data_IF_607503303894
#
_entry.id   IF_607503303894
#
_cell.length_a   1.000
_cell.length_b   1.000
_cell.length_c   1.000
_cell.angle_alpha   90.00
_cell.angle_beta   90.00
_cell.angle_gamma   90.00
#
_symmetry.space_group_name_H-M   'P 1'
#
loop_
_entity.id
_entity.type
_entity.pdbx_description
1 polymer ?
#
# COMPACT_ATOMS: atom_id res chain seq x y z
N UNK A 1 -0.61 18.83 -5.97
CA UNK A 1 -1.06 18.09 -6.09
C UNK A 1 0.27 16.88 -5.21
N UNK A 2 -0.38 15.91 -4.00
CA UNK A 2 0.66 15.45 -3.27
C UNK A 2 1.03 14.21 -4.26
N UNK A 3 2.17 14.02 -4.90
CA UNK A 3 2.47 12.56 -5.21
C UNK A 3 3.15 11.92 -4.28
N UNK A 4 2.71 10.38 -4.45
CA UNK A 4 3.99 9.73 -3.38
C UNK A 4 5.28 10.07 -3.31
N UNK A 5 5.88 9.85 -2.40
CA UNK A 5 7.04 10.29 -1.85
C UNK A 5 7.64 12.08 -2.11
N UNK A 6 7.22 12.54 -2.44
CA UNK A 6 7.26 14.21 -1.98
C UNK A 6 7.13 14.85 -0.95
N UNK A 7 6.10 14.31 0.03
CA UNK A 7 5.90 15.07 1.24
C UNK A 7 6.28 13.54 2.55
N UNK A 8 7.25 15.06 3.41
CA UNK A 8 7.90 14.57 4.81
C UNK A 8 6.49 13.77 5.75
N UNK A 9 6.93 12.84 6.02
CA UNK A 9 6.07 11.52 6.70
C UNK A 9 5.57 12.14 7.87
N UNK A 10 4.81 12.68 8.58
CA UNK A 10 4.55 12.47 9.76
C UNK A 10 4.08 11.36 10.86
N UNK A 11 5.31 11.25 11.86
CA UNK A 11 5.88 10.22 12.56
C UNK A 11 4.73 10.37 13.62
N UNK A 12 3.78 9.60 14.29
CA UNK A 12 3.49 9.87 15.90
C UNK A 12 3.25 8.66 16.62
N UNK A 13 4.12 8.63 17.81
CA UNK A 13 4.08 7.19 18.52
C UNK A 13 2.41 7.19 18.68
N UNK A 14 2.07 6.06 18.85
CA UNK A 14 0.67 5.57 19.26
C UNK A 14 1.02 4.79 20.46
N UNK A 15 0.34 4.97 21.91
CA UNK A 15 0.17 4.86 23.62
C UNK A 15 -0.64 3.42 22.62
N UNK A 16 -0.52 2.65 22.15
CA UNK A 16 -1.59 1.96 22.20
C UNK A 16 -1.21 0.34 22.77
N UNK A 17 -2.54 0.18 23.79
CA UNK A 17 -2.08 -1.54 24.46
C UNK A 17 -2.68 -2.47 23.66
N UNK A 18 -3.00 -2.64 22.83
CA UNK A 18 -3.87 -3.85 21.79
C UNK A 18 -2.54 -4.26 21.05
N UNK A 19 -2.57 -5.62 21.08
CA UNK A 19 -1.75 -6.32 19.60
C UNK A 19 -2.26 -5.92 18.79
N UNK A 20 -0.99 -6.41 17.48
CA UNK A 20 -1.55 -6.13 16.09
C UNK A 20 -2.48 -7.03 15.53
N UNK A 21 -2.93 -7.79 15.91
CA UNK A 21 -4.01 -8.52 15.48
C UNK A 21 -5.63 -7.78 15.50
N UNK A 22 -5.65 -7.14 16.93
CA UNK A 22 -6.31 -6.82 17.40
C UNK A 22 -6.69 -5.06 17.04
N UNK A 23 -5.41 -4.42 16.97
CA UNK A 23 -5.64 -3.54 15.63
C UNK A 23 -6.42 -3.36 14.73
N UNK A 24 -5.57 -4.78 13.92
CA UNK A 24 -5.70 -4.60 12.32
C UNK A 24 -7.12 -5.35 12.38
N UNK A 25 -7.74 -5.90 12.89
CA UNK A 25 -8.73 -6.39 13.03
C UNK A 25 -9.74 -5.16 13.37
N UNK A 26 -9.66 -3.85 13.92
CA UNK A 26 -10.48 -2.98 13.68
C UNK A 26 -10.52 -2.23 12.43
N UNK A 27 -9.32 -1.86 12.01
CA UNK A 27 -9.29 -0.96 10.63
C UNK A 27 -9.62 -2.17 9.73
N UNK A 28 -9.65 -3.17 9.35
CA UNK A 28 -10.31 -3.66 7.95
C UNK A 28 -11.55 -4.23 8.07
N UNK A 29 -12.38 -3.93 9.37
CA UNK A 29 -13.96 -3.64 9.91
C UNK A 29 -14.19 -2.16 9.29
N UNK A 30 -13.41 -1.15 8.92
CA UNK A 30 -14.03 0.05 8.68
C UNK A 30 -13.68 0.36 7.39
N UNK A 31 -12.22 0.01 6.16
CA UNK A 31 -11.57 -0.02 5.57
C UNK A 31 -11.86 -1.09 4.37
N UNK A 32 -12.38 -1.14 3.38
CA UNK A 32 -11.97 -2.10 1.95
C UNK A 32 -10.83 -2.47 1.50
N UNK A 33 -9.66 -1.55 1.45
CA UNK A 33 -8.92 -1.86 1.19
C UNK A 33 -7.08 -1.36 2.54
N UNK A 34 -7.30 -2.98 2.76
CA UNK A 34 -6.00 -2.42 4.08
C UNK A 34 -5.40 -3.55 3.86
N UNK A 35 -4.46 -3.59 4.38
CA UNK A 35 -3.19 -4.58 4.81
C UNK A 35 -2.87 -4.89 5.86
N UNK A 36 -2.04 -5.99 6.24
CA UNK A 36 -0.72 -6.22 7.58
C UNK A 36 0.24 -7.17 7.03
N UNK A 37 1.24 -6.72 6.64
CA UNK A 37 2.31 -7.68 6.77
C UNK A 37 3.16 -7.45 8.07
N UNK A 38 3.33 -8.94 8.22
CA UNK A 38 4.58 -9.44 9.63
C UNK A 38 5.65 -9.92 8.90
N UNK A 39 7.06 -9.70 9.23
CA UNK A 39 8.00 -10.58 8.98
C UNK A 39 8.45 -11.62 10.44
N UNK A 40 8.35 -12.82 10.16
CA UNK A 40 8.31 -14.01 10.81
C UNK A 40 9.34 -14.31 10.48
N UNK A 41 10.66 -14.55 11.50
CA UNK A 41 11.66 -15.64 11.39
C UNK A 41 11.56 -16.68 12.17
N UNK A 42 10.40 -17.68 11.08
CA UNK A 42 10.89 -18.91 11.68
C UNK A 42 9.34 -19.56 12.53
N UNK A 43 9.04 -20.56 12.61
CA UNK A 43 7.79 -20.86 13.45
C UNK A 43 7.39 -20.26 14.73
N UNK A 44 8.29 -20.15 15.43
CA UNK A 44 7.91 -20.11 16.94
C UNK A 44 8.59 -18.31 17.80
N UNK A 45 9.26 -17.26 16.58
CA UNK A 45 9.69 -15.97 16.79
C UNK A 45 7.90 -14.93 16.66
N UNK A 46 7.87 -14.44 17.43
CA UNK A 46 6.61 -13.42 17.45
C UNK A 46 7.27 -11.99 16.06
N UNK A 47 6.50 -11.65 15.83
CA UNK A 47 6.87 -10.95 14.36
C UNK A 47 8.06 -9.64 15.17
N UNK A 48 9.12 -9.52 14.93
CA UNK A 48 9.93 -8.50 14.75
C UNK A 48 9.03 -7.04 14.38
N UNK A 49 8.71 -6.98 13.43
CA UNK A 49 8.37 -5.64 12.74
C UNK A 49 6.75 -5.89 11.95
N UNK A 50 5.72 -5.46 12.23
CA UNK A 50 4.47 -5.36 11.66
C UNK A 50 3.93 -3.94 10.91
N UNK A 51 3.98 -4.16 9.46
CA UNK A 51 3.24 -3.06 8.46
C UNK A 51 2.27 -2.88 8.52
N UNK A 52 1.18 -1.77 8.78
CA UNK A 52 -0.15 -2.07 8.18
C UNK A 52 -0.64 -0.59 7.61
N UNK A 53 -1.64 -0.48 6.63
CA UNK A 53 -2.38 0.49 5.66
C UNK A 53 -3.76 0.27 5.65
N UNK A 54 -3.94 1.11 5.35
CA UNK A 54 -4.90 1.46 4.82
C UNK A 54 -5.63 2.83 4.24
N UNK A 55 -6.66 3.27 3.76
CA UNK A 55 -7.51 4.05 3.03
C UNK A 55 -6.29 4.69 2.12
N UNK A 56 -5.99 3.87 0.89
CA UNK A 56 -5.13 4.21 -0.30
C UNK A 56 -6.01 5.42 -0.61
N UNK A 57 -5.08 6.51 -1.48
CA UNK A 57 -5.14 7.33 -1.87
C UNK A 57 -5.03 7.70 -3.26
N UNK A 58 -5.02 6.54 -3.85
CA UNK A 58 -4.90 5.91 -5.16
C UNK A 58 -5.15 4.23 -5.46
N UNK A 59 -5.92 3.85 -6.04
CA UNK A 59 -6.15 2.54 -6.00
C UNK A 59 -6.06 1.97 -7.49
N UNK A 60 -4.83 1.02 -7.96
CA UNK A 60 -4.95 0.83 -9.64
C UNK A 60 -5.23 -0.57 -9.90
N UNK A 61 -6.35 -0.95 -10.69
CA UNK A 61 -6.07 -1.91 -11.54
C UNK A 61 -5.74 -2.43 -12.82
N UNK A 62 -4.47 -3.31 -12.67
CA UNK A 62 -4.29 -3.62 -14.41
C UNK A 62 -4.86 -4.87 -14.76
N UNK A 63 -4.98 -4.51 -16.44
CA UNK A 63 -5.87 -5.75 -17.28
C UNK A 63 -4.90 -5.71 -18.32
N UNK A 64 -5.18 -6.84 -18.82
CA UNK A 64 -4.33 -7.27 -20.37
C UNK A 64 -4.29 -6.01 -20.77
N UNK A 65 -5.05 -5.26 -21.16
CA UNK A 65 -5.45 -4.23 -22.14
C UNK A 65 -5.82 -2.74 -21.73
N UNK A 66 -5.63 -2.55 -20.37
CA UNK A 66 -5.65 -1.47 -19.75
C UNK A 66 -5.90 -1.08 -18.16
N UNK A 67 -5.44 -0.58 -17.71
CA UNK A 67 -5.60 0.12 -16.48
C UNK A 67 -6.39 0.90 -15.98
N UNK A 68 -6.98 0.68 -14.97
CA UNK A 68 -8.18 1.25 -13.98
C UNK A 68 -7.51 2.17 -12.83
N UNK A 69 -7.50 3.18 -12.76
CA UNK A 69 -7.08 4.38 -11.84
C UNK A 69 -8.14 4.87 -11.18
N UNK A 70 -8.25 4.42 -9.67
CA UNK A 70 -9.13 5.15 -8.99
C UNK A 70 -9.11 6.06 -8.26
N UNK A 71 -9.38 7.21 -7.95
CA UNK A 71 -8.84 8.61 -7.32
C UNK A 71 -10.26 9.06 -6.82
N UNK A 72 -10.15 9.56 -5.07
CA UNK A 72 -11.94 10.64 -4.97
C UNK A 72 -12.20 10.10 -5.42
N UNK A 73 -13.11 9.14 -5.90
CA UNK A 73 -14.43 7.88 -6.44
C UNK A 73 -14.94 8.36 -7.84
N UNK A 74 -13.67 8.78 -8.45
CA UNK A 74 -13.37 8.64 -9.87
C UNK A 74 -12.55 7.86 -10.63
N UNK A 75 -13.32 7.42 -11.64
CA UNK A 75 -12.49 6.07 -12.20
C UNK A 75 -11.69 6.77 -13.09
N UNK A 76 -10.23 6.71 -13.77
CA UNK A 76 -9.98 7.01 -15.18
C UNK A 76 -9.08 5.14 -15.59
N UNK A 77 -9.80 5.70 -16.67
CA UNK A 77 -8.90 4.71 -17.62
C UNK A 77 -8.43 4.88 -18.77
N UNK A 78 -7.32 3.90 -18.90
CA UNK A 78 -6.01 4.30 -20.06
C UNK A 78 -6.01 3.22 -20.42
N UNK A 79 -5.79 3.01 -21.69
CA UNK A 79 -5.37 1.76 -22.91
C UNK A 79 -4.23 1.89 -22.55
N UNK A 80 -3.87 0.56 -22.36
CA UNK A 80 -2.34 0.33 -22.47
C UNK A 80 -2.15 -1.51 -22.20
N UNK A 81 -0.97 -1.97 -23.21
CA UNK A 81 -0.31 -3.10 -23.07
C UNK A 81 0.22 -3.36 -21.98
N UNK A 82 0.72 -2.59 -20.98
CA UNK A 82 1.74 -2.59 -20.04
C UNK A 82 1.28 -1.84 -18.60
N UNK A 83 0.24 -2.63 -18.43
CA UNK A 83 -0.14 -2.62 -16.46
C UNK A 83 1.44 -1.55 -15.79
N UNK A 84 2.33 -2.00 -16.08
CA UNK A 84 3.42 -1.96 -15.22
C UNK A 84 3.97 -0.41 -15.12
N UNK A 85 4.00 0.20 -16.29
CA UNK A 85 4.37 1.07 -17.34
C UNK A 85 3.44 2.56 -16.19
N UNK A 86 2.50 2.00 -16.66
CA UNK A 86 1.60 2.91 -16.08
C UNK A 86 1.37 3.13 -14.38
N UNK A 87 1.86 1.92 -13.82
CA UNK A 87 1.84 1.93 -12.55
C UNK A 87 3.06 2.81 -12.13
N UNK A 88 4.28 2.52 -12.45
CA UNK A 88 5.33 3.51 -12.11
C UNK A 88 5.52 4.88 -12.56
N UNK A 89 4.57 5.69 -13.53
CA UNK A 89 3.80 6.79 -13.35
C UNK A 89 3.82 7.23 -12.21
N UNK A 90 2.69 6.45 -11.60
CA UNK A 90 2.28 7.38 -10.46
C UNK A 90 3.13 7.20 -9.12
N UNK A 91 4.23 6.00 -9.21
CA UNK A 91 5.24 6.24 -8.18
C UNK A 91 6.17 7.16 -8.00
N UNK A 92 6.24 8.37 -7.46
CA UNK A 92 7.52 9.16 -6.93
C UNK A 92 8.40 8.76 -6.33
N UNK A 93 9.18 8.93 -6.49
CA UNK A 93 10.55 8.88 -5.80
C UNK A 93 10.77 9.54 -4.75
N UNK A 94 10.76 9.26 -3.23
CA UNK A 94 11.38 9.17 -2.03
C UNK A 94 12.50 9.37 -2.09
N UNK A 95 13.99 10.44 -1.23
CA UNK A 95 15.39 9.83 -1.20
C UNK A 95 15.28 9.67 0.41
N UNK A 96 14.03 10.28 1.14
CA UNK A 96 13.96 9.75 2.83
C UNK A 96 14.03 8.85 2.63
N UNK A 97 15.36 7.99 3.47
CA UNK A 97 15.33 6.51 3.68
C UNK A 97 15.83 6.31 5.46
N UNK A 98 14.82 7.73 6.13
CA UNK A 98 15.44 7.53 7.62
C UNK A 98 14.37 6.18 8.43
N UNK A 99 13.42 5.91 7.74
CA UNK A 99 12.12 4.93 8.20
C UNK A 99 12.52 3.62 6.98
N UNK A 100 12.65 2.10 7.46
CA UNK A 100 12.53 1.27 6.66
C UNK A 100 11.76 1.04 5.75
N UNK A 101 10.10 1.67 5.82
CA UNK A 101 9.06 1.68 5.58
C UNK A 101 8.57 3.19 5.69
N UNK A 102 8.07 3.64 4.20
CA UNK A 102 7.45 5.36 3.94
C UNK A 102 6.16 5.20 3.17
N UNK A 103 5.35 4.12 3.39
CA UNK A 103 4.24 3.70 2.18
C UNK A 103 4.83 3.87 0.76
N UNK A 104 3.72 3.46 -0.08
CA UNK A 104 4.08 2.91 -1.62
C UNK A 104 2.90 2.55 -2.40
N UNK A 105 2.78 1.83 -3.46
CA UNK A 105 1.91 0.91 -3.99
C UNK A 105 2.52 -0.38 -3.30
N UNK A 106 1.61 -0.44 -2.68
CA UNK A 106 1.14 -2.09 -2.26
C UNK A 106 -0.09 -2.63 -2.51
N UNK A 107 -0.39 -4.48 -3.07
CA UNK A 107 -0.98 -5.32 -3.90
C UNK A 107 -0.69 -6.49 -3.84
N UNK A 108 -1.10 -7.00 -4.71
CA UNK A 108 -1.02 -8.03 -4.92
C UNK A 108 -0.89 -7.88 -6.74
N UNK A 109 -0.02 -8.99 -7.48
CA UNK A 109 0.34 -9.50 -9.07
C UNK A 109 0.14 -11.30 -9.23
N UNK A 110 -0.88 -11.13 -9.64
CA UNK A 110 -1.42 -12.64 -10.66
C UNK A 110 -0.58 -13.36 -11.74
N UNK A 111 -0.72 -14.41 -11.22
CA UNK A 111 0.39 -15.29 -11.71
C UNK A 111 0.31 -14.95 -13.54
N UNK A 112 -1.13 -14.67 -13.48
CA UNK A 112 -1.52 -14.89 -15.35
C UNK A 112 -0.80 -13.35 -15.75
N UNK A 113 -0.14 -12.23 -14.72
CA UNK A 113 0.45 -11.00 -15.37
C UNK A 113 1.77 -10.89 -16.26
N UNK A 114 2.03 -12.18 -16.38
CA UNK A 114 3.37 -12.20 -16.64
C UNK A 114 3.84 -13.03 -18.17
#
# INVERSE_FOLDING_TARGET
>A
MNIFGKSQPKVIPLGLTENQFQIYNKISRNYSHSFLFESLTGPEVLAETSVMGFDPKIILKGYSDKVEIIKNNKIESIQTNDPFEELKKLLGKSNDQSYRYLGGAVGVVNYDAI
#
